data_IF_979587947697
#
_entry.id   IF_979587947697
#
_cell.length_a   1.000
_cell.length_b   1.000
_cell.length_c   1.000
_cell.angle_alpha   90.00
_cell.angle_beta   90.00
_cell.angle_gamma   90.00
#
_symmetry.space_group_name_H-M   'P 1'
#
loop_
_entity.id
_entity.type
_entity.pdbx_description
1 polymer ?
#
# COMPACT_ATOMS: atom_id res chain seq x y z
N UNK A 1 21.48 10.06 37.24
CA UNK A 1 22.00 8.77 37.13
C UNK A 1 21.49 7.37 35.73
N UNK A 2 22.48 6.50 35.21
CA UNK A 2 21.93 5.80 34.46
C UNK A 2 22.04 4.50 35.08
N UNK A 3 20.61 4.26 35.97
CA UNK A 3 20.64 3.09 35.61
C UNK A 3 20.82 1.59 35.43
N UNK A 4 21.76 0.69 35.42
CA UNK A 4 21.75 -0.78 34.88
C UNK A 4 20.51 -1.28 35.16
N UNK A 5 19.83 -2.08 34.60
CA UNK A 5 18.37 -3.01 35.65
C UNK A 5 18.64 -3.78 35.15
N UNK A 6 19.62 -4.93 35.96
CA UNK A 6 19.79 -6.47 35.90
C UNK A 6 18.02 -7.25 36.06
N UNK A 7 17.67 -7.94 35.45
CA UNK A 7 16.79 -8.61 35.48
C UNK A 7 16.83 -10.07 35.60
N UNK A 8 16.16 -10.60 36.72
CA UNK A 8 16.43 -11.52 37.48
C UNK A 8 16.60 -13.30 36.59
N UNK A 9 16.69 -12.81 35.84
CA UNK A 9 16.92 -14.28 34.67
C UNK A 9 18.31 -13.68 33.48
N UNK A 10 19.16 -14.65 33.48
CA UNK A 10 20.55 -14.39 33.33
C UNK A 10 20.40 -14.46 31.71
N UNK A 11 19.91 -13.46 30.78
CA UNK A 11 20.15 -12.74 29.46
C UNK A 11 20.42 -11.79 29.53
N UNK A 12 21.67 -11.34 28.96
CA UNK A 12 22.33 -10.12 28.80
C UNK A 12 21.25 -9.00 28.15
N UNK A 13 20.46 -8.28 29.01
CA UNK A 13 19.87 -7.27 28.32
C UNK A 13 20.45 -6.27 27.98
N UNK A 14 20.49 -5.23 26.59
CA UNK A 14 21.15 -3.80 26.89
C UNK A 14 20.61 -2.81 28.00
N UNK A 15 21.43 -2.02 27.74
CA UNK A 15 21.49 -1.08 28.43
C UNK A 15 19.96 -0.38 28.14
N UNK A 16 18.89 0.22 28.89
CA UNK A 16 17.85 0.68 28.84
C UNK A 16 17.68 2.00 30.03
N UNK A 17 17.01 3.20 29.64
CA UNK A 17 16.93 4.42 30.60
C UNK A 17 15.75 3.93 30.24
N UNK A 18 14.90 3.90 31.87
CA UNK A 18 13.22 4.10 32.18
C UNK A 18 12.71 5.51 31.71
N UNK A 19 11.48 5.94 31.88
CA UNK A 19 10.76 7.30 31.42
C UNK A 19 10.91 7.64 32.37
N UNK A 20 11.58 9.44 33.00
CA UNK A 20 11.29 10.24 33.98
C UNK A 20 10.04 10.87 34.20
N UNK A 21 8.68 10.09 34.94
CA UNK A 21 7.74 10.17 35.33
C UNK A 21 7.73 11.79 36.02
N UNK A 22 8.97 12.10 36.80
CA UNK A 22 8.78 13.33 38.08
C UNK A 22 8.70 14.40 37.15
N UNK A 23 9.75 14.09 35.88
CA UNK A 23 9.55 15.38 34.66
C UNK A 23 8.68 15.88 34.35
N UNK A 24 7.95 17.48 35.07
CA UNK A 24 6.77 17.94 34.22
C UNK A 24 7.06 18.34 32.87
N UNK A 25 8.14 18.62 32.03
CA UNK A 25 8.42 18.69 30.40
C UNK A 25 8.33 17.63 29.81
N UNK A 26 8.67 16.38 30.51
CA UNK A 26 8.92 15.07 29.75
C UNK A 26 7.04 14.53 29.50
N UNK A 27 6.65 14.90 30.63
CA UNK A 27 5.14 14.56 30.75
C UNK A 27 4.30 15.20 29.88
N UNK A 28 4.45 17.13 29.92
CA UNK A 28 4.01 17.37 28.95
C UNK A 28 3.82 17.49 27.69
N UNK A 29 5.39 16.38 27.01
CA UNK A 29 5.58 16.00 25.93
C UNK A 29 4.51 14.94 25.60
N UNK A 30 5.00 14.13 26.37
CA UNK A 30 3.72 12.94 26.48
C UNK A 30 2.63 12.73 26.18
N UNK A 31 1.82 13.80 26.49
CA UNK A 31 0.13 13.83 26.58
C UNK A 31 0.84 14.53 24.91
N UNK A 32 1.39 15.34 24.40
CA UNK A 32 0.97 15.52 23.06
C UNK A 32 1.54 14.50 21.70
N UNK A 33 2.15 13.07 22.67
CA UNK A 33 2.67 11.91 21.47
C UNK A 33 3.40 12.48 21.57
N UNK A 34 4.48 12.92 22.20
CA UNK A 34 5.79 13.33 21.82
C UNK A 34 7.24 13.02 22.65
N UNK A 35 8.08 13.15 22.82
CA UNK A 35 9.27 12.88 23.70
C UNK A 35 9.25 11.31 23.82
N UNK A 36 8.80 10.43 23.26
CA UNK A 36 9.47 8.80 23.20
C UNK A 36 11.07 8.64 23.26
N UNK A 37 11.81 9.62 22.76
CA UNK A 37 13.22 9.60 21.93
C UNK A 37 13.80 9.56 23.97
N UNK A 38 13.10 10.12 24.45
CA UNK A 38 13.55 10.57 26.20
C UNK A 38 14.19 9.31 27.14
N UNK A 39 13.90 7.80 26.65
CA UNK A 39 13.74 6.69 27.37
C UNK A 39 14.22 5.39 26.43
N UNK A 40 14.59 4.57 26.43
CA UNK A 40 15.18 3.47 26.09
C UNK A 40 16.46 3.41 25.95
N UNK A 41 16.80 2.55 24.91
CA UNK A 41 18.64 1.86 24.64
C UNK A 41 19.36 3.75 24.36
N UNK A 42 20.28 4.09 24.76
CA UNK A 42 21.37 5.20 24.16
C UNK A 42 21.26 5.19 22.63
N UNK A 43 20.56 6.18 21.88
CA UNK A 43 21.20 6.51 20.64
C UNK A 43 22.87 6.15 20.36
N UNK A 44 23.38 6.95 21.16
CA UNK A 44 25.30 7.23 20.64
C UNK A 44 25.53 6.29 22.06
N UNK A 45 26.40 5.43 21.96
CA UNK A 45 27.09 5.09 20.51
C UNK A 45 26.10 4.02 20.01
N UNK A 46 25.65 3.54 21.11
CA UNK A 46 24.88 1.59 20.57
C UNK A 46 24.18 1.57 19.16
N UNK A 47 23.38 2.61 18.81
CA UNK A 47 22.64 2.32 17.23
C UNK A 47 23.39 3.29 16.78
N UNK A 48 23.44 4.61 16.96
CA UNK A 48 24.37 5.47 15.40
C UNK A 48 25.35 4.86 15.00
N UNK A 49 26.25 4.70 16.18
CA UNK A 49 28.43 4.35 15.39
C UNK A 49 27.50 2.93 15.18
N UNK A 50 27.75 2.08 15.80
CA UNK A 50 27.66 0.46 16.09
C UNK A 50 26.72 -0.25 14.98
N UNK A 51 25.37 0.59 15.01
CA UNK A 51 24.27 -0.68 14.54
C UNK A 51 24.14 0.24 12.85
N UNK A 52 24.23 1.36 12.91
CA UNK A 52 24.48 2.59 11.77
C UNK A 52 25.00 1.64 10.35
N UNK A 53 26.31 1.85 10.80
CA UNK A 53 27.33 1.72 9.33
C UNK A 53 27.54 0.15 9.32
N UNK A 54 26.94 -1.16 9.77
CA UNK A 54 26.97 -2.01 9.99
C UNK A 54 25.64 -2.03 8.80
N UNK A 55 24.38 -1.95 8.90
CA UNK A 55 23.69 -1.61 8.03
C UNK A 55 23.14 -1.29 6.91
N UNK A 56 24.41 0.11 6.75
CA UNK A 56 25.06 1.04 5.94
C UNK A 56 25.93 -0.02 4.95
N UNK A 57 26.77 -0.57 5.43
CA UNK A 57 27.65 -1.40 4.56
C UNK A 57 26.85 -2.58 4.28
N UNK A 58 25.97 -3.06 5.06
CA UNK A 58 25.63 -3.96 4.32
C UNK A 58 24.47 -3.59 3.41
N UNK A 59 23.90 -3.04 3.37
CA UNK A 59 23.04 -2.27 2.08
C UNK A 59 23.80 -1.63 0.76
N UNK A 60 24.61 -1.24 1.22
CA UNK A 60 26.03 -1.33 -0.11
C UNK A 60 26.45 -2.77 -0.33
N UNK A 61 26.66 -3.60 0.37
CA UNK A 61 27.11 -4.56 -0.41
C UNK A 61 25.92 -5.96 -0.92
N UNK A 62 25.45 -5.30 -0.67
CA UNK A 62 23.90 -6.27 -1.20
C UNK A 62 24.22 -5.61 -2.43
N UNK A 63 23.68 -4.23 -2.51
CA UNK A 63 23.62 -3.26 -4.36
C UNK A 63 24.84 -3.92 -4.70
N UNK A 64 25.61 -4.07 -4.46
CA UNK A 64 27.14 -3.96 -5.47
C UNK A 64 27.06 -5.21 -5.86
N UNK A 65 26.67 -6.14 -5.03
CA UNK A 65 26.91 -7.80 -4.94
C UNK A 65 25.69 -8.31 -6.29
N UNK A 66 24.63 -7.64 -6.31
CA UNK A 66 23.49 -7.35 -7.11
C UNK A 66 24.16 -6.71 -8.72
N UNK A 67 24.95 -5.71 -8.40
CA UNK A 67 24.99 -5.35 -9.56
C UNK A 67 26.05 -5.91 -10.67
N UNK A 68 26.90 -6.67 -9.73
CA UNK A 68 28.49 -7.91 -10.19
C UNK A 68 27.38 -9.36 -10.62
N UNK A 69 26.44 -9.65 -10.09
CA UNK A 69 26.41 -11.03 -10.67
C UNK A 69 25.03 -10.59 -11.54
N UNK A 70 24.45 -9.36 -11.81
CA UNK A 70 23.36 -9.29 -12.74
C UNK A 70 23.83 -7.82 -13.16
N UNK A 71 24.95 -7.64 -13.94
CA UNK A 71 25.22 -6.39 -14.86
C UNK A 71 23.88 -5.75 -16.01
N UNK A 72 23.30 -4.66 -16.01
CA UNK A 72 22.78 -4.15 -16.94
C UNK A 72 23.64 -4.35 -18.22
N UNK A 73 21.57 -4.73 -18.73
CA UNK A 73 21.77 -4.92 -20.02
C UNK A 73 21.85 -3.61 -20.74
N UNK A 74 22.66 -3.31 -22.23
CA UNK A 74 22.51 -2.03 -22.80
C UNK A 74 21.35 -2.89 -23.90
N UNK A 75 20.37 -1.96 -24.28
CA UNK A 75 19.74 -2.26 -25.67
C UNK A 75 20.26 -1.64 -26.89
N UNK A 76 19.40 -1.92 -27.87
CA UNK A 76 19.24 -1.18 -29.09
C UNK A 76 19.34 0.47 -29.04
N UNK A 77 19.68 1.19 -29.81
CA UNK A 77 19.87 2.73 -29.71
C UNK A 77 18.03 3.08 -30.37
N UNK A 78 17.46 4.03 -30.06
CA UNK A 78 16.03 4.38 -30.12
C UNK A 78 15.70 4.48 -31.70
N UNK A 79 14.75 3.60 -32.55
CA UNK A 79 14.41 4.06 -33.67
C UNK A 79 12.98 4.51 -33.35
N UNK A 80 13.14 5.48 -33.91
CA UNK A 80 11.41 6.45 -34.17
C UNK A 80 10.50 5.66 -34.87
N UNK A 81 11.21 4.80 -35.81
CA UNK A 81 9.71 3.92 -36.60
C UNK A 81 9.84 2.55 -36.72
N UNK A 82 10.47 2.25 -35.85
CA UNK A 82 10.40 0.97 -34.96
C UNK A 82 10.31 0.77 -33.55
N UNK A 83 8.33 0.02 -33.75
CA UNK A 83 7.86 0.15 -32.01
C UNK A 83 8.62 -1.57 -31.52
N UNK A 84 8.95 -1.25 -30.62
CA UNK A 84 9.33 -3.06 -30.03
C UNK A 84 8.17 -3.54 -29.40
N UNK A 85 8.10 -5.14 -29.94
CA UNK A 85 6.94 -6.38 -29.01
C UNK A 85 6.79 -6.21 -28.03
N UNK A 86 7.42 -5.55 -26.62
CA UNK A 86 6.95 -5.44 -25.45
C UNK A 86 7.41 -3.76 -24.94
N UNK A 87 6.62 -3.20 -24.83
CA UNK A 87 6.69 -1.79 -24.06
C UNK A 87 6.21 -1.65 -22.32
N UNK A 88 7.08 -1.80 -21.64
CA UNK A 88 7.19 -1.86 -20.67
C UNK A 88 7.55 -0.89 -19.83
N UNK A 89 7.36 0.16 -18.60
CA UNK A 89 7.82 1.01 -17.92
C UNK A 89 8.44 0.46 -16.89
N UNK A 90 9.18 1.07 -15.92
CA UNK A 90 9.95 0.39 -14.37
C UNK A 90 8.62 -0.12 -13.68
N UNK A 91 8.74 -1.34 -12.60
CA UNK A 91 7.72 -2.25 -11.89
C UNK A 91 7.34 -1.48 -10.88
N UNK A 92 7.82 -0.11 -10.60
CA UNK A 92 6.47 0.42 -9.80
C UNK A 92 5.49 0.98 -10.80
N UNK A 93 5.90 1.40 -11.48
CA UNK A 93 5.05 1.91 -12.32
C UNK A 93 3.72 1.26 -13.31
N UNK A 94 4.00 -0.24 -12.94
CA UNK A 94 3.04 -1.11 -13.61
C UNK A 94 1.61 -0.99 -13.10
N UNK A 95 1.29 -0.79 -12.25
CA UNK A 95 -0.10 -0.54 -11.54
C UNK A 95 -0.71 0.70 -12.11
N UNK A 96 0.14 1.67 -12.25
CA UNK A 96 -0.55 2.68 -13.17
C UNK A 96 -0.40 2.48 -14.91
N UNK A 97 0.51 2.15 -14.95
CA UNK A 97 0.28 1.51 -16.65
C UNK A 97 -1.19 0.83 -17.27
N UNK A 98 -1.48 -0.36 -16.09
CA UNK A 98 -2.18 -1.19 -16.11
C UNK A 98 -3.80 -0.25 -15.96
N UNK A 99 -3.14 0.93 -15.35
CA UNK A 99 -4.51 1.79 -15.57
C UNK A 99 -4.78 2.19 -16.45
N UNK A 100 -3.55 3.08 -17.69
CA UNK A 100 -3.81 3.76 -18.25
C UNK A 100 -3.90 3.06 -19.67
N UNK A 101 -3.59 1.88 -19.66
CA UNK A 101 -4.48 0.69 -21.02
C UNK A 101 -5.45 -0.22 -20.77
N UNK A 102 -6.40 0.29 -20.16
CA UNK A 102 -6.79 -0.31 -19.31
C UNK A 102 -8.41 0.36 -19.67
N UNK A 103 -8.09 1.51 -19.24
CA UNK A 103 -9.37 2.71 -19.06
C UNK A 103 -9.65 3.27 -20.76
N UNK A 104 -10.65 3.15 -21.76
CA UNK A 104 -10.32 3.86 -22.76
C UNK A 104 -10.86 5.26 -22.99
N UNK A 105 -11.07 6.02 -21.82
CA UNK A 105 -11.34 7.49 -21.80
C UNK A 105 -9.85 8.23 -21.24
N UNK A 106 -9.24 8.56 -21.79
CA UNK A 106 -8.10 9.04 -21.71
C UNK A 106 -7.97 9.77 -20.37
N UNK A 107 -9.06 10.70 -20.55
CA UNK A 107 -8.97 12.14 -18.91
C UNK A 107 -9.08 11.35 -17.95
N UNK A 108 -10.28 10.21 -18.18
CA UNK A 108 -10.41 9.30 -16.81
C UNK A 108 -9.32 8.18 -16.41
N UNK A 109 -8.11 7.91 -17.22
CA UNK A 109 -7.11 7.50 -16.84
C UNK A 109 -6.13 8.40 -16.19
N UNK A 110 -6.04 9.65 -16.94
CA UNK A 110 -5.07 10.60 -16.26
C UNK A 110 -5.68 11.19 -14.41
N UNK A 111 -6.98 11.40 -14.59
CA UNK A 111 -7.59 10.95 -12.94
C UNK A 111 -7.41 10.02 -12.11
N UNK A 112 -7.31 8.75 -12.67
CA UNK A 112 -7.00 7.69 -11.66
C UNK A 112 -5.50 7.85 -11.49
N UNK A 113 -4.65 8.44 -12.30
CA UNK A 113 -3.46 7.76 -11.98
C UNK A 113 -2.97 9.17 -10.97
N UNK A 114 -3.49 10.63 -10.86
CA UNK A 114 -3.28 11.55 -9.75
C UNK A 114 -3.71 11.30 -8.31
N UNK A 115 -5.21 10.51 -9.01
CA UNK A 115 -5.90 10.25 -7.66
C UNK A 115 -4.51 9.35 -6.81
N UNK A 116 -3.94 8.85 -6.78
CA UNK A 116 -3.04 7.91 -6.13
C UNK A 116 -2.70 8.92 -4.86
N UNK A 117 -1.82 9.47 -5.80
CA UNK A 117 -0.65 10.28 -5.16
C UNK A 117 -1.35 11.45 -3.87
N UNK A 118 -2.87 11.97 -4.32
CA UNK A 118 -3.86 12.53 -3.92
C UNK A 118 -4.38 12.10 -2.60
N UNK A 119 -4.88 11.18 -3.08
CA UNK A 119 -5.41 10.00 -1.89
C UNK A 119 -4.44 9.53 -1.02
N UNK A 120 -3.52 10.05 -1.16
CA UNK A 120 -2.10 9.05 0.05
C UNK A 120 -2.14 10.25 0.73
N UNK A 121 -2.21 11.49 0.01
CA UNK A 121 -1.95 12.75 1.01
C UNK A 121 -2.88 12.56 2.19
N UNK A 122 -3.93 12.59 1.62
CA UNK A 122 -5.75 13.32 2.50
C UNK A 122 -5.38 12.14 3.82
N UNK A 123 -5.04 10.85 3.30
CA UNK A 123 -4.93 9.75 4.54
C UNK A 123 -5.17 10.33 6.05
N UNK A 124 -3.52 10.92 6.81
CA UNK A 124 -3.87 11.54 8.04
C UNK A 124 -4.54 12.32 8.14
N UNK A 125 -5.34 13.30 7.25
CA UNK A 125 -6.15 13.93 7.57
C UNK A 125 -7.81 13.50 7.82
N UNK A 126 -8.00 11.99 7.63
CA UNK A 126 -9.42 11.02 6.95
C UNK A 126 -9.42 10.07 8.13
N UNK A 127 -7.97 9.80 8.34
CA UNK A 127 -7.73 9.07 9.81
C UNK A 127 -7.45 9.78 10.93
N UNK A 128 -7.41 10.72 11.19
CA UNK A 128 -7.55 11.51 12.62
C UNK A 128 -8.81 11.65 13.75
N UNK A 129 -9.66 10.35 13.25
CA UNK A 129 -10.41 10.60 13.86
C UNK A 129 -10.27 9.53 15.24
N UNK A 130 -9.29 8.55 14.79
CA UNK A 130 -9.06 8.10 16.14
C UNK A 130 -7.34 7.75 16.53
N UNK A 131 -7.32 7.92 17.94
CA UNK A 131 -5.48 7.80 18.24
C UNK A 131 -5.25 6.49 18.59
N UNK A 132 -5.59 5.50 18.17
CA UNK A 132 -4.82 3.90 17.69
C UNK A 132 -4.00 3.79 16.86
N UNK A 133 -2.81 3.41 17.39
CA UNK A 133 -1.57 3.52 16.06
C UNK A 133 -1.39 1.70 15.99
N UNK A 134 -1.86 0.55 17.00
CA UNK A 134 -1.90 -0.42 16.40
C UNK A 134 -3.11 -0.91 15.22
N UNK A 135 -2.89 -1.62 14.35
CA UNK A 135 -3.68 -2.00 13.59
C UNK A 135 -4.58 -2.92 13.79
N UNK A 136 -4.27 -3.64 14.47
CA UNK A 136 -5.67 -4.79 15.61
C UNK A 136 -6.70 -3.99 16.33
N UNK A 137 -6.61 -2.54 16.29
CA UNK A 137 -7.40 -2.31 17.34
C UNK A 137 -7.90 -0.62 15.83
N UNK A 138 -7.66 -0.57 14.53
CA UNK A 138 -8.23 -0.53 13.65
C UNK A 138 -8.80 -1.02 12.36
N UNK A 139 -9.71 -2.12 12.65
CA UNK A 139 -9.98 -3.14 11.86
C UNK A 139 -10.43 -2.10 10.36
N UNK A 140 -11.18 -1.11 9.94
CA UNK A 140 -11.12 -0.87 8.92
C UNK A 140 -10.33 0.02 8.08
N UNK A 141 -9.45 0.34 8.91
CA UNK A 141 -7.89 1.09 8.15
C UNK A 141 -7.47 -0.13 7.47
N UNK A 142 -7.24 -0.65 8.15
CA UNK A 142 -6.11 -1.95 8.43
C UNK A 142 -6.76 -3.09 6.71
N UNK A 143 -8.17 -2.91 6.80
CA UNK A 143 -9.13 -3.85 5.72
C UNK A 143 -8.73 -3.05 4.35
N UNK A 144 -8.89 -1.61 4.15
CA UNK A 144 -8.77 -0.56 3.02
C UNK A 144 -7.26 -0.72 2.75
N UNK A 145 -6.29 -0.74 3.71
CA UNK A 145 -5.08 -0.63 3.37
C UNK A 145 -4.41 -1.88 2.46
N UNK A 146 -5.21 -3.35 3.48
CA UNK A 146 -5.16 -4.68 2.62
C UNK A 146 -5.39 -4.82 1.06
N UNK A 147 -6.91 -3.97 1.06
CA UNK A 147 -7.42 -3.89 -0.35
C UNK A 147 -7.13 -3.54 -0.97
N UNK A 148 -6.14 -2.43 -0.73
CA UNK A 148 -5.70 -1.06 -1.58
C UNK A 148 -4.29 -1.80 -2.36
N UNK A 149 -3.48 -2.61 -1.23
CA UNK A 149 -2.36 -3.28 -1.54
C UNK A 149 -2.54 -4.62 -2.82
N UNK A 150 -3.65 -5.52 -2.37
CA UNK A 150 -3.85 -6.41 -2.83
C UNK A 150 -4.46 -5.95 -4.58
N UNK A 151 -4.76 -4.92 -4.58
CA UNK A 151 -5.35 -4.10 -5.85
C UNK A 151 -4.03 -3.78 -6.73
N UNK A 152 -2.97 -3.08 -6.00
CA UNK A 152 -1.81 -2.39 -6.56
C UNK A 152 -1.38 -3.77 -7.05
N UNK A 153 -1.02 -4.95 -6.18
CA UNK A 153 -0.06 -5.81 -6.67
C UNK A 153 -0.69 -6.86 -7.90
N UNK A 154 -2.56 -6.53 -8.14
CA UNK A 154 -3.09 -7.20 -8.73
C UNK A 154 -3.02 -6.44 -9.92
N UNK A 155 -2.83 -5.13 -10.36
CA UNK A 155 -2.84 -4.59 -11.43
C UNK A 155 -1.32 -4.26 -11.57
N UNK A 156 -0.30 -4.67 -11.02
CA UNK A 156 0.94 -4.99 -11.17
C UNK A 156 1.55 -6.19 -11.82
N UNK A 157 0.75 -7.16 -11.28
CA UNK A 157 1.19 -8.76 -12.07
C UNK A 157 0.20 -8.39 -13.73
N UNK A 158 -1.27 -7.71 -14.13
CA UNK A 158 -1.58 -7.76 -14.48
C UNK A 158 -1.22 -6.91 -16.14
N UNK A 159 -0.31 -6.00 -15.62
CA UNK A 159 0.58 -5.32 -16.21
C UNK A 159 1.32 -5.59 -17.36
N UNK A 160 1.97 -6.88 -17.34
CA UNK A 160 3.01 -7.86 -17.55
C UNK A 160 2.35 -9.32 -18.36
N UNK A 161 0.89 -8.95 -18.35
CA UNK A 161 -0.31 -9.96 -19.43
C UNK A 161 -1.02 -9.20 -20.39
N UNK A 162 -1.12 -10.20 -21.22
CA UNK A 162 -2.02 -9.73 -22.33
C UNK A 162 -3.31 -9.16 -22.38
N UNK A 163 -3.46 -7.79 -22.68
CA UNK A 163 -4.66 -6.95 -22.13
C UNK A 163 -6.39 -8.20 -21.90
N UNK A 164 -5.83 -9.22 -23.10
CA UNK A 164 -7.56 -9.78 -22.85
C UNK A 164 -7.90 -10.90 -21.80
N UNK A 165 -6.36 -10.80 -20.96
CA UNK A 165 -5.77 -11.67 -19.55
C UNK A 165 -5.91 -11.02 -18.43
N UNK A 166 -5.57 -9.88 -18.53
CA UNK A 166 -4.93 -8.55 -17.62
C UNK A 166 -5.63 -8.20 -16.39
N UNK A 167 -7.14 -8.46 -16.32
CA UNK A 167 -8.32 -8.42 -15.22
C UNK A 167 -8.11 -9.56 -14.52
N UNK A 168 -8.12 -11.11 -15.62
CA UNK A 168 -8.81 -12.26 -14.93
C UNK A 168 -7.53 -12.96 -14.13
N UNK A 169 -6.14 -12.27 -14.61
CA UNK A 169 -5.20 -13.07 -14.30
C UNK A 169 -4.81 -14.56 -15.30
N UNK A 170 -5.81 -14.60 -16.17
CA UNK A 170 -5.77 -16.53 -16.86
C UNK A 170 -6.20 -17.14 -15.64
N UNK A 171 -6.30 -16.82 -14.67
CA UNK A 171 -6.69 -17.76 -13.13
C UNK A 171 -8.52 -18.28 -14.07
N UNK A 172 -9.34 -17.42 -14.05
CA UNK A 172 -10.45 -17.91 -15.01
C UNK A 172 -10.88 -17.93 -16.11
N UNK A 173 -9.99 -17.76 -16.96
CA UNK A 173 -9.62 -18.14 -17.99
C UNK A 173 -10.77 -19.05 -18.86
N UNK A 174 -9.97 -19.99 -18.79
CA UNK A 174 -10.71 -21.80 -18.91
C UNK A 174 -12.18 -21.77 -18.48
N UNK A 175 -12.92 -21.19 -17.31
CA UNK A 175 -14.08 -21.12 -16.95
C UNK A 175 -15.17 -20.32 -17.67
N UNK A 176 -14.45 -19.17 -18.18
CA UNK A 176 -14.82 -18.33 -18.99
C UNK A 176 -15.34 -18.19 -20.51
N UNK A 177 -13.93 -18.77 -21.33
CA UNK A 177 -14.35 -18.78 -22.56
C UNK A 177 -15.18 -20.13 -22.81
N UNK A 178 -15.42 -21.22 -21.90
CA UNK A 178 -16.57 -21.95 -22.86
C UNK A 178 -18.09 -22.05 -22.47
N UNK A 179 -18.46 -20.90 -21.96
CA UNK A 179 -19.74 -20.51 -21.52
C UNK A 179 -19.46 -18.68 -21.96
N UNK A 180 -20.46 -18.76 -23.26
CA UNK A 180 -21.47 -17.16 -22.81
C UNK A 180 -22.29 -16.90 -22.17
N UNK A 181 -22.70 -17.61 -21.74
CA UNK A 181 -23.78 -17.33 -20.27
C UNK A 181 -23.31 -17.17 -19.15
N UNK A 182 -21.96 -18.37 -18.54
CA UNK A 182 -21.39 -17.77 -17.19
C UNK A 182 -20.56 -16.23 -17.27
N UNK A 183 -20.27 -15.99 -18.23
CA UNK A 183 -19.71 -14.60 -18.39
C UNK A 183 -20.79 -13.80 -18.48
N UNK A 184 -21.97 -13.57 -18.55
CA UNK A 184 -23.06 -12.58 -17.94
C UNK A 184 -23.08 -12.96 -17.04
N UNK A 185 -23.48 -14.23 -16.44
CA UNK A 185 -23.67 -14.25 -14.70
C UNK A 185 -22.75 -13.58 -14.09
N UNK A 186 -21.30 -14.00 -14.23
CA UNK A 186 -19.95 -13.30 -13.54
C UNK A 186 -20.10 -11.65 -13.46
N UNK A 187 -20.39 -11.54 -14.40
CA UNK A 187 -20.44 -10.15 -14.94
C UNK A 187 -22.22 -9.51 -13.96
N UNK A 188 -22.53 -10.28 -13.90
CA UNK A 188 -23.88 -9.64 -12.97
C UNK A 188 -23.75 -10.05 -11.40
N UNK A 189 -23.43 -11.02 -10.64
CA UNK A 189 -22.40 -11.47 -9.21
C UNK A 189 -21.82 -10.65 -9.20
N UNK A 190 -20.52 -10.06 -9.92
CA UNK A 190 -19.25 -9.31 -9.32
C UNK A 190 -19.44 -8.50 -8.73
N UNK A 191 -20.44 -7.75 -9.55
CA UNK A 191 -20.99 -6.22 -9.18
C UNK A 191 -22.36 -6.35 -8.06
N UNK A 192 -23.02 -7.63 -7.98
CA UNK A 192 -23.75 -8.01 -7.09
C UNK A 192 -22.96 -7.88 -5.82
N UNK A 193 -22.01 -8.99 -5.45
CA UNK A 193 -20.98 -9.25 -4.49
C UNK A 193 -20.63 -8.08 -3.99
N UNK A 194 -19.58 -7.26 -4.98
CA UNK A 194 -19.19 -5.90 -4.93
C UNK A 194 -20.41 -5.05 -3.99
N UNK A 195 -21.13 -4.46 -4.57
CA UNK A 195 -22.54 -4.43 -3.68
C UNK A 195 -23.18 -4.90 -2.25
N UNK A 196 -22.78 -5.79 -2.35
CA UNK A 196 -23.23 -6.55 -1.26
C UNK A 196 -22.15 -6.59 -0.21
N UNK A 197 -20.82 -7.03 -0.49
CA UNK A 197 -19.48 -6.96 0.16
C UNK A 197 -19.60 -5.21 0.51
N UNK A 198 -19.82 -4.72 -0.28
CA UNK A 198 -20.11 -3.21 0.36
C UNK A 198 -21.19 -2.51 1.12
N UNK A 199 -22.38 -3.18 1.10
CA UNK A 199 -23.37 -2.71 1.68
C UNK A 199 -23.31 -3.34 3.59
N UNK A 200 -22.51 -4.79 3.45
CA UNK A 200 -21.82 -5.30 4.81
C UNK A 200 -20.80 -4.26 5.18
N UNK A 201 -20.15 -3.63 4.66
CA UNK A 201 -19.49 -2.94 5.06
C UNK A 201 -19.61 -1.90 5.20
N UNK A 202 -20.51 -1.59 4.94
CA UNK A 202 -20.86 0.06 5.20
C UNK A 202 -22.04 -0.04 6.19
N UNK A 203 -22.17 -1.60 6.40
CA UNK A 203 -23.14 -1.61 7.31
C UNK A 203 -22.46 -1.73 8.81
N UNK A 204 -21.71 -2.89 8.54
CA UNK A 204 -20.14 -2.43 9.88
C UNK A 204 -19.77 -1.07 9.91
N UNK A 205 -19.38 -0.11 9.41
CA UNK A 205 -19.12 1.01 9.04
C UNK A 205 -20.02 2.10 9.83
N UNK A 206 -21.26 1.71 9.80
CA UNK A 206 -22.30 2.37 10.79
C UNK A 206 -22.35 1.96 11.95
N UNK A 207 -22.13 0.77 12.23
CA UNK A 207 -21.36 0.42 13.68
C UNK A 207 -20.63 1.11 14.40
N UNK A 208 -19.39 1.42 13.67
CA UNK A 208 -18.04 1.83 13.98
C UNK A 208 -18.39 2.98 14.11
N UNK A 209 -19.57 4.26 13.75
CA UNK A 209 -19.49 5.77 13.62
C UNK A 209 -18.70 6.42 12.80
N UNK A 210 -18.01 5.56 12.00
CA UNK A 210 -17.29 6.81 11.24
C UNK A 210 -17.46 7.45 9.64
N UNK A 211 -17.93 8.40 9.51
CA UNK A 211 -19.31 8.87 8.73
C UNK A 211 -18.34 9.59 7.56
N UNK A 212 -16.79 9.50 7.67
CA UNK A 212 -16.21 10.65 6.91
C UNK A 212 -15.76 9.67 5.61
N UNK A 213 -15.32 8.49 6.05
CA UNK A 213 -14.64 7.74 5.23
C UNK A 213 -16.01 6.80 4.56
N UNK A 214 -17.32 6.84 4.90
CA UNK A 214 -17.72 6.27 4.08
C UNK A 214 -18.22 7.30 2.88
N UNK A 215 -18.19 8.59 3.37
CA UNK A 215 -18.67 9.89 1.78
C UNK A 215 -17.51 9.54 0.90
N UNK A 216 -16.36 9.29 1.19
CA UNK A 216 -15.27 9.15 0.00
C UNK A 216 -14.88 7.97 -0.82
N UNK A 217 -15.59 6.82 0.19
CA UNK A 217 -16.05 5.78 -0.48
C UNK A 217 -17.30 5.83 -1.58
N UNK A 218 -18.05 6.50 -1.41
CA UNK A 218 -19.53 6.21 -2.16
C UNK A 218 -19.31 7.78 -3.24
N UNK A 219 -18.57 8.40 -2.63
CA UNK A 219 -18.02 9.10 -3.91
C UNK A 219 -16.86 8.35 -5.05
N UNK A 220 -16.05 7.68 -4.74
CA UNK A 220 -15.48 7.05 -5.53
C UNK A 220 -16.37 5.98 -6.34
N UNK A 221 -17.68 5.29 -5.58
CA UNK A 221 -18.10 4.60 -6.53
C UNK A 221 -19.21 4.78 -7.22
N UNK A 222 -19.94 6.55 -7.06
CA UNK A 222 -20.60 6.57 -8.04
C UNK A 222 -19.77 7.45 -8.69
N UNK A 223 -18.52 7.67 -8.74
CA UNK A 223 -17.41 8.17 -10.43
C UNK A 223 -17.69 6.47 -11.07
N UNK A 224 -17.56 5.48 -10.63
CA UNK A 224 -17.82 4.51 -11.07
C UNK A 224 -19.27 4.16 -11.76
N UNK A 225 -20.02 4.52 -11.32
CA UNK A 225 -21.35 4.22 -11.46
C UNK A 225 -22.26 4.95 -12.79
N UNK A 226 -21.50 6.14 -13.01
CA UNK A 226 -22.18 7.32 -13.68
C UNK A 226 -21.90 7.37 -14.90
N UNK A 227 -20.89 6.43 -15.28
CA UNK A 227 -21.14 6.04 -17.12
C UNK A 227 -21.06 4.52 -17.71
N UNK A 228 -22.12 4.41 -17.64
CA UNK A 228 -22.69 3.23 -18.65
C UNK A 228 -21.46 2.74 -19.30
N UNK A 229 -21.02 1.73 -18.38
CA UNK A 229 -19.74 0.42 -19.05
C UNK A 229 -20.65 -0.23 -20.57
N UNK A 230 -20.10 0.91 -21.17
CA UNK A 230 -20.71 0.16 -22.60
C UNK A 230 -19.18 -0.22 -23.57
N UNK A 231 -18.89 -1.36 -23.21
CA UNK A 231 -18.02 -2.15 -23.64
C UNK A 231 -18.61 -2.72 -25.06
N UNK A 232 -17.96 -1.96 -26.31
CA UNK A 232 -18.07 -2.67 -27.22
C UNK A 232 -16.65 -3.59 -27.17
#
# INVERSE_FOLDING_TARGET
MVEVYFPKRGWIMGVTKKPDLNDPVLRAKLAKGMGHNYYGEPAWPNDLLYIFPVVILGTIACSVGLAVLEPSMIGEPADPFATPLEILPEWYFFPVFQILRTVPNKLLGVLLMVSVPIGLLTVPFLENVNKFQNPFRRPVATTVFLIGTAVALWLGIGATLPIDKSLTLGLFQSLITRHRYLRKILFWIFPRYINLIMYLFCKYMDRVGDSKLILLFFILFLILKTKKFQWI
#
